data_IF_310692270545
#
_entry.id   IF_310692270545
#
_cell.length_a   1.000
_cell.length_b   1.000
_cell.length_c   1.000
_cell.angle_alpha   90.00
_cell.angle_beta   90.00
_cell.angle_gamma   90.00
#
_symmetry.space_group_name_H-M   'P 1'
#
loop_
_entity.id
_entity.type
_entity.pdbx_description
1 polymer ?
#
# COMPACT_ATOMS: atom_id res chain seq x y z
N UNK A 1 106.04 25.58 39.75
CA UNK A 1 104.96 26.33 38.27
C UNK A 1 104.27 24.93 37.78
N UNK A 2 105.13 24.05 36.94
CA UNK A 2 104.75 23.14 35.93
C UNK A 2 103.82 22.08 36.73
N UNK A 3 103.61 21.77 38.41
CA UNK A 3 102.89 20.81 39.30
C UNK A 3 101.54 21.00 39.26
N UNK A 4 101.36 22.80 39.12
CA UNK A 4 100.04 23.31 39.58
C UNK A 4 99.56 23.32 37.82
N UNK A 5 99.99 23.73 37.05
CA UNK A 5 99.89 23.53 35.96
C UNK A 5 98.73 22.09 35.05
N UNK A 6 99.55 21.13 35.48
CA UNK A 6 99.59 19.88 35.35
C UNK A 6 97.95 19.23 36.51
N UNK A 7 97.97 19.88 36.99
CA UNK A 7 96.92 19.82 38.41
C UNK A 7 95.82 20.61 37.72
N UNK A 8 95.85 21.49 37.19
CA UNK A 8 94.45 22.54 36.50
C UNK A 8 93.90 22.00 35.23
N UNK A 9 94.86 21.15 34.68
CA UNK A 9 94.94 20.29 33.36
C UNK A 9 93.88 19.44 33.57
N UNK A 10 94.44 18.89 34.22
CA UNK A 10 93.92 17.32 35.14
C UNK A 10 92.14 17.80 35.44
N UNK A 11 92.47 18.45 36.38
CA UNK A 11 90.89 18.67 36.82
C UNK A 11 89.84 19.31 35.57
N UNK A 12 90.33 19.80 35.07
CA UNK A 12 89.64 20.23 32.99
C UNK A 12 89.29 19.64 32.67
N UNK A 13 90.35 18.43 32.38
CA UNK A 13 89.49 17.25 31.63
C UNK A 13 88.90 16.00 32.58
N UNK A 14 88.80 16.22 33.57
CA UNK A 14 87.66 15.63 33.94
C UNK A 14 86.71 16.34 34.59
N UNK A 15 86.51 17.72 34.57
CA UNK A 15 85.03 18.45 34.30
C UNK A 15 84.72 17.98 32.66
N UNK A 16 85.50 18.20 31.85
CA UNK A 16 85.06 17.89 30.55
C UNK A 16 84.57 16.37 30.26
N UNK A 17 85.43 15.25 31.15
CA UNK A 17 84.45 13.87 31.10
C UNK A 17 83.09 13.54 31.94
N UNK A 18 83.18 14.35 32.91
CA UNK A 18 81.50 14.84 33.51
C UNK A 18 80.40 14.62 32.58
N UNK A 19 81.04 16.32 31.71
CA UNK A 19 79.76 17.02 30.67
C UNK A 19 79.42 15.91 29.86
N UNK A 20 80.53 15.38 29.20
CA UNK A 20 80.60 13.78 28.01
C UNK A 20 79.82 12.78 28.50
N UNK A 21 79.81 12.47 30.25
CA UNK A 21 79.29 11.19 30.82
C UNK A 21 77.40 11.91 30.99
N UNK A 22 77.28 13.30 31.20
CA UNK A 22 76.10 13.25 31.29
C UNK A 22 75.14 13.62 29.76
N UNK A 23 75.80 14.11 28.68
CA UNK A 23 75.42 13.93 27.11
C UNK A 23 75.08 12.77 26.88
N UNK A 24 75.77 12.08 27.08
CA UNK A 24 76.02 10.44 26.60
C UNK A 24 74.23 10.05 27.25
N UNK A 25 74.12 9.76 28.71
CA UNK A 25 73.24 9.57 29.42
C UNK A 25 71.86 10.39 28.13
N UNK A 26 71.93 11.54 28.13
CA UNK A 26 70.98 12.38 27.75
C UNK A 26 70.43 11.90 26.40
N UNK A 27 71.64 11.40 25.93
CA UNK A 27 71.31 11.32 24.36
C UNK A 27 71.13 9.34 24.38
N UNK A 28 71.71 8.95 25.31
CA UNK A 28 70.43 7.52 25.46
C UNK A 28 69.16 7.47 26.45
N UNK A 29 68.27 8.77 26.77
CA UNK A 29 67.12 8.93 27.17
C UNK A 29 66.65 9.19 25.82
N UNK A 30 67.03 10.07 25.15
CA UNK A 30 66.01 10.71 23.94
C UNK A 30 66.15 9.54 22.90
N UNK A 31 67.14 8.53 22.69
CA UNK A 31 66.95 7.34 21.40
C UNK A 31 65.97 6.08 22.19
N UNK A 32 65.80 6.30 23.65
CA UNK A 32 64.76 5.19 24.14
C UNK A 32 63.26 5.96 24.08
N UNK A 33 63.42 7.44 23.96
CA UNK A 33 62.29 8.23 24.24
C UNK A 33 62.02 7.95 22.73
N UNK A 34 62.48 8.05 21.54
CA UNK A 34 62.37 8.32 19.92
C UNK A 34 62.06 6.83 19.46
N UNK A 35 62.40 5.68 20.53
CA UNK A 35 61.46 4.43 19.92
C UNK A 35 60.37 4.35 20.58
N UNK A 36 60.13 4.19 21.57
CA UNK A 36 58.57 4.40 22.42
C UNK A 36 57.58 4.96 21.59
N UNK A 37 58.14 6.12 20.91
CA UNK A 37 56.85 7.20 20.30
C UNK A 37 57.23 6.33 18.59
N UNK A 38 58.10 5.89 18.17
CA UNK A 38 57.75 5.14 17.01
C UNK A 38 56.82 3.66 17.57
N UNK A 39 57.20 3.10 18.01
CA UNK A 39 55.96 2.09 18.04
C UNK A 39 54.69 2.57 18.64
N UNK A 40 54.36 3.67 19.38
CA UNK A 40 53.21 3.66 19.82
C UNK A 40 52.55 4.79 18.11
N UNK A 41 53.19 5.12 17.26
CA UNK A 41 52.93 5.42 16.18
C UNK A 41 52.55 4.75 15.08
N UNK A 42 53.64 3.21 14.81
CA UNK A 42 53.23 2.19 14.11
C UNK A 42 51.98 1.77 14.67
N UNK A 43 51.32 1.52 16.47
CA UNK A 43 50.31 0.92 16.55
C UNK A 43 49.28 1.89 16.23
N UNK A 44 49.55 3.49 16.24
CA UNK A 44 48.22 4.64 16.01
C UNK A 44 47.68 4.23 14.39
N UNK A 45 48.67 3.90 13.28
CA UNK A 45 48.82 3.64 11.99
C UNK A 45 48.19 2.50 11.45
N UNK A 46 48.26 1.20 12.17
CA UNK A 46 47.90 0.00 12.32
C UNK A 46 46.26 0.18 12.19
N UNK A 47 45.96 0.97 13.79
CA UNK A 47 44.45 1.21 13.93
C UNK A 47 43.57 2.05 13.50
N UNK A 48 44.42 2.98 12.93
CA UNK A 48 43.81 3.97 11.61
C UNK A 48 43.13 2.96 10.62
N UNK A 49 44.25 2.21 9.99
CA UNK A 49 43.83 1.61 8.47
C UNK A 49 42.96 0.63 9.21
N UNK A 50 42.63 -0.34 10.36
CA UNK A 50 41.25 -0.85 10.39
C UNK A 50 40.19 -0.28 10.92
N UNK A 51 40.03 1.24 11.01
CA UNK A 51 39.50 1.87 10.93
C UNK A 51 38.72 2.31 9.98
N UNK A 52 39.61 2.38 8.78
CA UNK A 52 39.30 3.14 7.58
C UNK A 52 38.43 2.00 6.68
N UNK A 53 39.08 0.45 7.00
CA UNK A 53 38.32 -0.36 5.98
C UNK A 53 37.32 -1.38 7.06
N UNK A 54 36.89 -0.88 8.10
CA UNK A 54 35.62 -0.97 8.63
C UNK A 54 34.49 -0.19 8.83
N UNK A 55 34.87 1.51 8.41
CA UNK A 55 34.29 2.23 8.02
C UNK A 55 33.98 2.10 6.16
N UNK A 56 34.52 1.64 5.05
CA UNK A 56 34.25 1.41 4.12
C UNK A 56 33.60 0.12 3.50
N UNK A 57 33.74 -0.38 4.58
CA UNK A 57 32.81 -1.91 4.64
C UNK A 57 31.09 -1.49 5.65
N UNK A 58 31.17 -0.70 6.58
CA UNK A 58 29.53 -0.14 6.69
C UNK A 58 29.11 0.61 5.69
N UNK A 59 30.17 1.54 4.96
CA UNK A 59 29.30 2.66 3.79
C UNK A 59 28.80 1.90 2.36
N UNK A 60 29.65 0.66 2.20
CA UNK A 60 28.65 -0.55 1.22
C UNK A 60 27.73 -1.04 2.21
N UNK A 61 27.49 -1.38 3.06
CA UNK A 61 26.68 -2.33 3.38
C UNK A 61 25.34 -1.47 3.47
N UNK A 62 25.44 0.13 3.82
CA UNK A 62 24.63 0.76 4.38
C UNK A 62 23.99 1.50 2.45
N UNK A 63 24.86 1.38 1.37
CA UNK A 63 24.85 1.33 0.05
C UNK A 63 24.19 0.35 -0.12
N UNK A 64 24.40 -0.92 -0.35
CA UNK A 64 23.37 -1.99 -0.73
C UNK A 64 21.97 -2.34 0.38
N UNK A 65 21.72 -1.84 1.76
CA UNK A 65 20.76 -1.63 2.08
C UNK A 65 19.43 -0.55 1.63
N UNK A 66 20.49 0.60 1.52
CA UNK A 66 19.40 1.34 0.63
C UNK A 66 19.08 1.32 -0.81
N UNK A 67 19.96 0.44 -1.68
CA UNK A 67 19.64 0.13 -3.21
C UNK A 67 18.88 -0.86 -2.86
N UNK A 68 18.29 -2.20 -1.90
CA UNK A 68 17.21 -2.80 -1.65
C UNK A 68 15.63 -2.16 -1.55
N UNK A 69 16.19 -1.25 -0.47
CA UNK A 69 14.91 -0.81 -0.19
C UNK A 69 14.23 0.42 -1.07
N UNK A 70 14.90 0.73 -2.17
CA UNK A 70 14.71 1.74 -3.15
C UNK A 70 14.43 0.64 -4.09
N UNK A 71 14.79 -0.90 -4.56
CA UNK A 71 14.45 -1.62 -5.37
C UNK A 71 12.88 -2.14 -4.77
N UNK A 72 12.65 -2.48 -3.40
CA UNK A 72 11.35 -2.62 -3.12
C UNK A 72 10.39 -1.86 -2.78
N UNK A 73 10.73 -0.70 -2.88
CA UNK A 73 9.64 0.81 -2.98
C UNK A 73 9.31 0.89 -3.99
N UNK A 74 10.12 0.72 -5.17
CA UNK A 74 9.27 0.44 -6.52
C UNK A 74 8.36 -0.47 -7.04
N UNK A 75 8.99 -1.88 -6.95
CA UNK A 75 8.28 -3.32 -6.64
C UNK A 75 6.87 -3.20 -6.34
N UNK A 76 6.63 -2.55 -4.79
CA UNK A 76 5.93 -2.40 -4.27
C UNK A 76 4.34 -1.06 -4.88
N UNK A 77 4.99 -0.18 -4.97
CA UNK A 77 3.91 1.22 -5.83
C UNK A 77 3.46 0.31 -7.39
N UNK A 78 4.75 -0.33 -8.23
CA UNK A 78 4.21 -1.47 -9.22
C UNK A 78 3.07 -1.98 -8.85
N UNK A 79 3.17 -2.93 -7.87
CA UNK A 79 2.27 -4.28 -7.06
C UNK A 79 0.92 -3.46 -7.35
N UNK A 80 0.93 -2.37 -6.25
CA UNK A 80 -0.15 -1.31 -6.25
C UNK A 80 -0.71 -1.13 -7.32
N UNK A 81 -0.03 -0.35 -8.33
CA UNK A 81 -0.79 0.44 -9.47
C UNK A 81 -1.50 -1.20 -10.38
N UNK A 82 -0.81 -1.79 -10.65
CA UNK A 82 -0.95 -3.50 -10.64
C UNK A 82 -3.08 -3.76 -10.64
N UNK A 83 -2.62 -3.67 -9.24
CA UNK A 83 -3.77 -4.15 -8.33
C UNK A 83 -5.13 -3.60 -8.85
N UNK A 84 -4.53 -2.05 -8.69
CA UNK A 84 -6.02 -1.00 -9.29
C UNK A 84 -6.10 -1.04 -10.34
N UNK A 85 -5.84 -1.15 -11.55
CA UNK A 85 -5.60 -1.48 -12.59
C UNK A 85 -6.78 -2.75 -12.85
N UNK A 86 -6.35 -3.79 -12.38
CA UNK A 86 -7.49 -4.84 -12.45
C UNK A 86 -8.76 -4.59 -11.80
N UNK A 87 -8.51 -3.76 -10.99
CA UNK A 87 -9.93 -3.56 -9.79
C UNK A 87 -10.61 -2.64 -10.66
N UNK A 88 -9.97 -1.91 -11.38
CA UNK A 88 -11.23 -0.97 -12.42
C UNK A 88 -11.00 -1.69 -13.38
N UNK A 89 -10.84 -2.59 -14.24
CA UNK A 89 -11.21 -2.93 -15.09
C UNK A 89 -12.34 -4.09 -14.73
N UNK A 90 -12.42 -4.36 -13.61
CA UNK A 90 -13.46 -5.16 -13.09
C UNK A 90 -15.10 -4.74 -12.80
N UNK A 91 -14.61 -3.47 -12.71
CA UNK A 91 -15.79 -2.15 -12.48
C UNK A 91 -16.31 -1.98 -13.83
N UNK A 92 -15.03 -1.32 -14.39
CA UNK A 92 -16.07 -1.08 -15.60
C UNK A 92 -16.79 -1.55 -16.59
N UNK A 93 -16.38 -3.21 -16.88
CA UNK A 93 -17.41 -4.54 -16.90
C UNK A 93 -18.39 -4.31 -16.39
N UNK A 94 -18.94 -4.12 -15.18
CA UNK A 94 -20.61 -3.99 -14.56
C UNK A 94 -21.05 -3.04 -14.53
N UNK A 95 -20.19 -1.98 -15.14
CA UNK A 95 -21.41 -0.32 -14.66
C UNK A 95 -22.80 -0.44 -15.63
N UNK A 96 -22.75 -0.99 -16.85
CA UNK A 96 -23.75 -0.90 -18.01
C UNK A 96 -24.48 -1.89 -17.13
N UNK A 97 -24.10 -2.98 -16.91
CA UNK A 97 -25.14 -4.30 -16.82
C UNK A 97 -25.58 -3.67 -14.96
N UNK A 98 -25.21 -3.81 -14.13
CA UNK A 98 -25.75 -2.57 -13.25
C UNK A 98 -27.26 -1.77 -13.20
N UNK A 99 -26.45 -0.43 -14.09
CA UNK A 99 -27.49 0.51 -14.49
C UNK A 99 -28.79 -0.34 -15.25
N UNK A 100 -28.36 -1.07 -15.92
CA UNK A 100 -29.36 -1.71 -16.92
C UNK A 100 -30.74 -2.14 -15.57
N UNK A 101 -30.07 -3.15 -14.81
CA UNK A 101 -30.79 -4.26 -13.72
C UNK A 101 -31.42 -2.80 -12.87
N UNK A 102 -30.45 -2.01 -12.37
CA UNK A 102 -31.39 -1.26 -11.55
C UNK A 102 -32.34 0.10 -12.24
N UNK A 103 -32.08 -0.31 -13.74
CA UNK A 103 -33.42 0.73 -13.94
C UNK A 103 -34.59 -0.06 -14.44
N UNK A 104 -34.48 -1.46 -14.43
CA UNK A 104 -35.84 -2.38 -14.83
C UNK A 104 -36.08 -2.51 -13.39
N UNK A 105 -35.86 -2.21 -11.95
CA UNK A 105 -36.14 -2.37 -11.11
C UNK A 105 -36.63 -1.36 -10.69
N UNK A 106 -36.25 -0.34 -10.95
CA UNK A 106 -37.05 1.35 -10.53
C UNK A 106 -37.55 2.09 -11.76
N UNK A 107 -38.19 0.93 -12.63
CA UNK A 107 -38.50 1.69 -13.62
C UNK A 107 -40.20 2.56 -13.41
N UNK A 108 -40.56 2.21 -12.07
CA UNK A 108 -42.01 3.05 -12.14
C UNK A 108 -41.51 4.21 -11.39
N UNK A 109 -40.09 4.77 -11.54
CA UNK A 109 -39.52 5.89 -11.06
C UNK A 109 -40.42 7.30 -11.68
N UNK A 110 -40.18 8.84 -10.93
CA UNK A 110 -41.01 9.79 -12.12
C UNK A 110 -39.27 9.71 -12.76
N UNK A 111 -39.71 10.51 -14.03
CA UNK A 111 -38.69 10.62 -15.19
C UNK A 111 -37.49 11.27 -14.75
N UNK A 112 -37.77 12.14 -13.76
CA UNK A 112 -36.90 13.38 -13.28
C UNK A 112 -35.94 12.62 -11.98
N UNK A 113 -36.22 11.77 -11.48
CA UNK A 113 -35.38 10.63 -10.58
C UNK A 113 -35.04 9.71 -11.60
N UNK A 114 -35.17 8.98 -12.44
CA UNK A 114 -34.62 8.26 -13.33
C UNK A 114 -33.22 8.27 -14.01
N UNK A 115 -32.35 7.10 -13.18
CA UNK A 115 -31.05 7.23 -13.21
C UNK A 115 -30.30 6.87 -14.66
N UNK A 116 -29.32 7.79 -14.97
CA UNK A 116 -29.07 7.38 -16.37
C UNK A 116 -27.55 6.99 -16.52
N UNK A 117 -26.92 7.00 -15.60
CA UNK A 117 -25.37 6.50 -15.47
C UNK A 117 -25.21 6.15 -14.11
N UNK A 118 -24.60 5.10 -13.66
CA UNK A 118 -23.68 5.15 -12.43
C UNK A 118 -22.57 4.73 -12.74
N UNK A 119 -21.34 5.29 -11.66
CA UNK A 119 -20.05 4.82 -12.10
C UNK A 119 -19.82 4.07 -11.15
N UNK A 120 -18.61 3.61 -10.58
CA UNK A 120 -17.78 2.97 -9.64
C UNK A 120 -16.47 3.49 -9.52
N UNK A 121 -16.18 4.76 -8.28
CA UNK A 121 -14.66 4.93 -8.67
C UNK A 121 -14.10 4.52 -6.93
N UNK A 122 -12.63 4.23 -7.93
CA UNK A 122 -11.95 3.28 -6.94
C UNK A 122 -11.08 4.60 -6.66
N UNK A 123 -10.89 5.25 -5.40
CA UNK A 123 -10.17 6.39 -4.80
C UNK A 123 -9.73 6.03 -3.25
N UNK A 124 -8.03 6.15 -3.18
CA UNK A 124 -7.55 5.59 -2.31
C UNK A 124 -7.57 4.56 -1.18
N UNK A 125 -8.12 3.26 -1.90
CA UNK A 125 -8.18 2.29 -1.87
C UNK A 125 -10.18 1.56 -1.30
N UNK A 126 -10.61 2.91 -1.38
CA UNK A 126 -12.41 2.84 -0.99
C UNK A 126 -12.99 3.11 -1.99
N UNK A 127 -13.83 2.08 -2.39
CA UNK A 127 -14.90 2.62 -3.69
C UNK A 127 -16.29 3.63 -3.39
N UNK A 128 -16.06 4.19 -4.06
CA UNK A 128 -17.49 4.71 -4.42
C UNK A 128 -18.17 4.82 -5.48
N UNK A 129 -19.88 4.78 -5.20
CA UNK A 129 -20.69 5.16 -6.21
C UNK A 129 -21.59 6.25 -6.51
N UNK A 130 -21.23 6.79 -7.81
CA UNK A 130 -22.02 8.20 -8.20
C UNK A 130 -23.08 7.88 -8.99
N UNK A 131 -23.69 8.87 -9.24
CA UNK A 131 -25.33 8.36 -10.36
C UNK A 131 -24.98 9.81 -10.60
N UNK A 132 -26.09 9.46 -12.09
CA UNK A 132 -26.42 10.51 -12.57
C UNK A 132 -28.09 10.67 -12.71
N UNK A 133 -29.08 11.58 -12.96
CA UNK A 133 -30.20 11.24 -12.99
C UNK A 133 -30.28 11.80 -14.50
N UNK A 134 -31.85 11.81 -15.18
CA UNK A 134 -31.93 12.16 -16.21
C UNK A 134 -32.56 13.94 -16.49
N UNK A 135 -32.85 14.30 -15.41
CA UNK A 135 -32.64 15.84 -15.07
C UNK A 135 -31.43 16.90 -14.98
N UNK A 136 -30.58 16.15 -14.62
CA UNK A 136 -29.26 16.50 -14.32
C UNK A 136 -27.94 15.95 -14.72
N UNK A 137 -27.11 16.96 -15.28
CA UNK A 137 -25.68 16.63 -15.83
C UNK A 137 -24.58 16.24 -14.57
N UNK A 138 -25.27 16.37 -13.30
CA UNK A 138 -23.92 16.79 -11.64
C UNK A 138 -24.12 15.21 -11.66
N UNK A 139 -22.82 14.77 -11.08
CA UNK A 139 -22.70 13.28 -10.36
C UNK A 139 -22.97 13.58 -9.13
N UNK A 140 -23.88 12.84 -8.37
CA UNK A 140 -24.07 12.49 -6.86
C UNK A 140 -23.52 11.36 -6.20
N UNK A 141 -22.97 11.14 -5.01
CA UNK A 141 -22.78 9.78 -4.32
C UNK A 141 -24.39 9.24 -3.91
N UNK A 142 -24.15 7.99 -4.45
CA UNK A 142 -25.39 7.28 -3.90
C UNK A 142 -25.82 7.43 -2.45
N UNK A 143 -25.05 7.06 -1.30
CA UNK A 143 -25.31 7.10 -0.10
C UNK A 143 -25.70 8.47 0.99
N UNK A 144 -25.70 9.73 -0.06
CA UNK A 144 -25.83 10.95 0.12
C UNK A 144 -27.70 11.64 -0.41
N UNK A 145 -27.83 10.48 -1.51
CA UNK A 145 -28.79 11.39 -2.00
C UNK A 145 -29.63 9.74 -2.44
N UNK A 146 -29.46 8.62 -2.40
CA UNK A 146 -30.65 7.59 -2.30
C UNK A 146 -31.22 7.26 -1.53
N UNK A 147 -32.87 6.85 -1.39
CA UNK A 147 -33.41 6.23 -0.05
C UNK A 147 -33.06 5.14 -0.05
N UNK A 148 -32.95 4.37 1.24
CA UNK A 148 -33.22 3.47 1.52
C UNK A 148 -33.45 2.24 0.77
N UNK A 149 -35.04 2.28 0.33
CA UNK A 149 -35.26 1.46 -1.31
C UNK A 149 -34.66 1.05 -2.41
N UNK A 150 -33.67 2.55 -2.46
CA UNK A 150 -33.29 2.51 -3.34
C UNK A 150 -31.57 2.11 -3.37
N UNK A 151 -31.06 2.37 -2.29
CA UNK A 151 -29.68 1.67 -2.28
C UNK A 151 -30.08 0.03 -2.16
N UNK A 152 -30.94 -0.42 -1.80
CA UNK A 152 -31.25 -1.66 -1.81
C UNK A 152 -31.65 -2.37 -3.27
N UNK A 153 -32.27 -1.98 -3.50
CA UNK A 153 -32.05 -2.07 -5.42
C UNK A 153 -31.03 -1.93 -5.84
N UNK A 154 -30.16 -0.99 -5.55
CA UNK A 154 -29.01 -0.52 -6.00
C UNK A 154 -27.91 -1.78 -5.78
N UNK A 155 -28.06 -2.28 -4.58
CA UNK A 155 -27.26 -3.34 -4.01
C UNK A 155 -27.70 -5.01 -4.55
N UNK A 156 -28.81 -5.06 -4.78
CA UNK A 156 -29.24 -6.48 -5.49
C UNK A 156 -28.73 -6.18 -7.02
N UNK A 157 -29.12 -4.97 -7.87
CA UNK A 157 -28.27 -4.41 -9.57
C UNK A 157 -26.88 -5.13 -9.25
N UNK A 158 -26.16 -4.97 -8.30
CA UNK A 158 -24.77 -5.06 -8.14
C UNK A 158 -25.03 -6.41 -8.21
N UNK A 159 -25.65 -6.93 -7.06
CA UNK A 159 -24.91 -8.72 -6.84
C UNK A 159 -25.41 -9.23 -8.25
N UNK A 160 -26.70 -8.65 -9.33
CA UNK A 160 -26.93 -9.41 -10.17
C UNK A 160 -26.15 -9.62 -11.06
N UNK A 161 -25.53 -8.16 -11.48
CA UNK A 161 -24.47 -8.07 -12.63
C UNK A 161 -23.35 -8.71 -12.63
N UNK A 162 -22.90 -8.76 -11.33
CA UNK A 162 -21.84 -9.68 -10.61
C UNK A 162 -22.04 -11.20 -11.25
N UNK A 163 -23.18 -11.61 -10.65
CA UNK A 163 -23.46 -12.51 -10.94
C UNK A 163 -23.65 -12.98 -12.78
N UNK A 164 -24.47 -12.12 -13.57
CA UNK A 164 -24.08 -12.74 -14.77
C UNK A 164 -22.97 -12.58 -15.37
N UNK A 165 -22.15 -11.40 -15.04
CA UNK A 165 -20.52 -11.54 -14.94
C UNK A 165 -19.89 -12.79 -15.16
N UNK A 166 -19.76 -13.52 -13.91
CA UNK A 166 -19.33 -14.51 -13.51
C UNK A 166 -20.24 -16.27 -13.77
N UNK A 167 -21.19 -15.69 -14.75
CA UNK A 167 -22.63 -16.70 -15.45
C UNK A 167 -22.56 -18.27 -14.37
N UNK A 168 -23.07 -17.33 -13.23
CA UNK A 168 -22.85 -18.44 -12.08
C UNK A 168 -24.00 -19.50 -12.27
N UNK A 169 -24.15 -20.60 -11.71
CA UNK A 169 -24.99 -21.52 -12.09
C UNK A 169 -26.54 -21.49 -11.49
N UNK A 170 -26.73 -20.59 -10.07
CA UNK A 170 -28.01 -20.59 -9.28
C UNK A 170 -27.44 -19.34 -8.03
N UNK A 171 -28.63 -19.09 -8.29
CA UNK A 171 -28.85 -17.56 -6.99
C UNK A 171 -29.69 -18.62 -5.89
N UNK A 172 -29.48 -17.67 -4.82
CA UNK A 172 -30.26 -17.55 -3.30
C UNK A 172 -30.35 -15.87 -3.17
N UNK A 173 -31.71 -15.88 -3.29
CA UNK A 173 -32.53 -14.94 -2.47
C UNK A 173 -33.19 -15.03 -1.22
N UNK A 174 -32.56 -14.46 -0.17
CA UNK A 174 -32.99 -14.64 1.14
C UNK A 174 -33.66 -13.37 1.77
N UNK A 175 -35.10 -13.16 1.77
CA UNK A 175 -35.67 -12.05 1.99
C UNK A 175 -35.69 -10.84 1.33
N UNK A 176 -34.89 -10.51 0.27
CA UNK A 176 -34.17 -9.39 -0.40
C UNK A 176 -35.22 -8.60 -0.78
N UNK A 177 -36.03 -9.26 -0.57
CA UNK A 177 -37.46 -7.52 -1.34
C UNK A 177 -38.07 -7.14 0.01
N UNK A 178 -37.63 -7.72 0.85
CA UNK A 178 -38.47 -7.08 2.02
C UNK A 178 -38.87 -5.19 1.94
N UNK A 179 -37.44 -4.89 2.11
CA UNK A 179 -37.35 -3.27 2.20
C UNK A 179 -37.14 -2.56 0.58
N UNK A 180 -37.62 -3.44 0.21
CA UNK A 180 -38.34 -2.26 -1.74
C UNK A 180 -39.57 -2.14 -1.32
N UNK A 181 -40.05 -1.16 -2.30
CA UNK A 181 -41.50 -0.82 -2.25
C UNK A 181 -42.26 -1.84 -3.04
N UNK A 182 -43.93 -1.73 -2.91
CA UNK A 182 -44.56 -2.70 -3.51
C UNK A 182 -44.60 -2.73 -5.24
N UNK A 183 -43.60 -1.46 -5.53
CA UNK A 183 -44.19 -1.59 -7.20
C UNK A 183 -42.82 -2.01 -7.90
N UNK A 184 -41.67 -1.54 -7.57
CA UNK A 184 -40.36 -2.51 -7.46
C UNK A 184 -40.30 -3.73 -6.71
N UNK A 185 -40.98 -4.32 -6.12
CA UNK A 185 -40.86 -5.64 -6.17
C UNK A 185 -41.75 -6.35 -7.22
N UNK A 186 -42.91 -5.60 -7.86
CA UNK A 186 -43.45 -6.12 -8.99
C UNK A 186 -42.49 -6.12 -10.35
N UNK A 187 -41.62 -4.78 -10.39
CA UNK A 187 -40.64 -4.82 -11.27
C UNK A 187 -39.84 -5.78 -11.52
N UNK A 188 -38.94 -6.58 -10.24
CA UNK A 188 -38.33 -7.45 -9.49
C UNK A 188 -38.75 -8.33 -10.10
N UNK A 189 -39.94 -9.11 -9.70
CA UNK A 189 -40.48 -10.57 -10.35
C UNK A 189 -40.83 -10.39 -11.93
N UNK A 190 -40.95 -9.22 -13.02
CA UNK A 190 -41.08 -8.82 -13.87
C UNK A 190 -39.44 -9.31 -14.79
N UNK A 191 -38.54 -8.31 -14.22
CA UNK A 191 -37.04 -8.58 -14.63
C UNK A 191 -36.28 -10.18 -14.48
N UNK A 192 -37.29 -10.94 -13.31
CA UNK A 192 -36.75 -12.36 -13.13
C UNK A 192 -37.07 -13.09 -14.25
N UNK A 193 -38.40 -13.22 -14.66
CA UNK A 193 -39.18 -13.73 -15.75
C UNK A 193 -38.70 -13.03 -17.51
N UNK A 194 -37.88 -11.85 -17.36
CA UNK A 194 -37.93 -11.57 -18.87
C UNK A 194 -36.35 -11.29 -18.85
N UNK A 195 -35.53 -11.25 -18.30
CA UNK A 195 -33.85 -11.06 -18.32
C UNK A 195 -33.40 -12.29 -18.87
N UNK A 196 -32.83 -12.50 -19.71
CA UNK A 196 -32.10 -13.63 -20.36
C UNK A 196 -31.29 -14.90 -19.38
N UNK A 197 -30.31 -13.78 -18.55
CA UNK A 197 -29.77 -14.42 -17.58
C UNK A 197 -30.42 -14.82 -16.60
N UNK A 198 -31.67 -14.53 -15.97
CA UNK A 198 -31.83 -14.92 -15.03
C UNK A 198 -33.01 -16.35 -14.94
N UNK A 199 -33.72 -15.97 -16.49
CA UNK A 199 -34.71 -17.24 -17.18
C UNK A 199 -33.45 -18.50 -17.13
N UNK A 200 -32.57 -18.60 -17.43
CA UNK A 200 -31.66 -20.14 -17.36
C UNK A 200 -31.03 -20.00 -16.17
N UNK A 201 -31.03 -19.16 -15.03
CA UNK A 201 -30.47 -19.79 -13.58
C UNK A 201 -31.28 -20.13 -12.52
N UNK A 202 -31.09 -21.25 -12.36
CA UNK A 202 -31.80 -21.56 -10.70
C UNK A 202 -31.91 -20.92 -9.91
N UNK A 203 -32.80 -20.43 -9.38
CA UNK A 203 -32.88 -19.77 -8.35
C UNK A 203 -33.94 -20.29 -6.74
N UNK A 204 -33.72 -19.85 -6.08
CA UNK A 204 -33.66 -20.19 -4.54
C UNK A 204 -34.66 -18.76 -3.83
N UNK A 205 -35.85 -18.91 -3.66
CA UNK A 205 -36.41 -17.81 -3.38
C UNK A 205 -37.04 -17.74 -2.11
N UNK A 206 -36.57 -17.17 -0.95
CA UNK A 206 -37.58 -17.54 0.31
C UNK A 206 -37.67 -15.77 0.26
N UNK A 207 -39.07 -15.63 1.63
CA UNK A 207 -39.57 -14.50 1.49
C UNK A 207 -41.40 -14.92 2.47
N UNK A 208 -40.33 -13.72 3.49
CA UNK A 208 -42.41 -13.69 4.35
C UNK A 208 -43.25 -12.74 4.20
N UNK A 209 -42.95 -11.87 2.34
CA UNK A 209 -44.16 -11.11 1.46
C UNK A 209 -45.00 -12.10 1.01
N UNK A 210 -46.29 -12.53 1.55
CA UNK A 210 -47.06 -12.84 0.85
C UNK A 210 -47.92 -12.50 -0.33
N UNK A 211 -47.99 -11.14 -0.73
CA UNK A 211 -48.43 -10.81 -1.72
C UNK A 211 -46.92 -11.00 -2.91
N UNK A 212 -45.60 -10.46 -2.69
CA UNK A 212 -44.70 -11.03 -3.80
C UNK A 212 -44.86 -12.35 -3.92
N UNK A 213 -45.19 -13.39 -3.04
CA UNK A 213 -45.36 -14.85 -3.36
C UNK A 213 -46.45 -14.94 -3.99
N UNK A 214 -47.21 -14.31 -3.52
CA UNK A 214 -48.52 -14.90 -5.03
C UNK A 214 -48.44 -13.79 -6.35
N UNK A 215 -47.95 -12.70 -6.31
CA UNK A 215 -47.80 -12.14 -7.74
C UNK A 215 -46.90 -13.23 -8.36
N UNK A 216 -45.66 -13.46 -7.77
CA UNK A 216 -44.61 -14.32 -8.12
C UNK A 216 -45.55 -15.71 -8.69
N UNK A 217 -46.03 -16.19 -8.39
CA UNK A 217 -46.75 -17.06 -8.69
C UNK A 217 -47.75 -17.63 -9.75
N UNK A 218 -48.29 -15.73 -9.76
CA UNK A 218 -49.34 -15.50 -10.82
C UNK A 218 -48.50 -15.10 -12.43
N UNK A 219 -47.16 -14.52 -12.07
CA UNK A 219 -46.82 -14.42 -13.16
C UNK A 219 -45.61 -15.54 -13.35
N UNK A 220 -45.55 -16.71 -12.91
CA UNK A 220 -45.03 -17.44 -13.48
C UNK A 220 -45.90 -18.72 -14.42
N UNK A 221 -47.50 -18.55 -14.01
CA UNK A 221 -48.34 -19.51 -14.59
C UNK A 221 -48.65 -18.59 -15.94
N UNK A 222 -48.41 -17.68 -16.13
CA UNK A 222 -48.28 -16.81 -17.37
C UNK A 222 -47.54 -16.90 -18.55
N UNK A 223 -46.22 -17.14 -17.92
CA UNK A 223 -45.63 -17.07 -18.94
C UNK A 223 -44.70 -18.44 -19.60
#
# INVERSE_FOLDING_TARGET
GKIIELKNSVNEIKSHLEELQKAKTQIETIKSGLKEINNRLNSYNENLDLLKRKKQAEDNYNKFVKDVSNSYNIFYKDLINFRNKIEQEQIENIDHAVLSYYQAINRSDDPSEFVTEIKFILKDGNYRINFRTADSSLERDVHACLSEGHLRALGLSIMLAVAEKNNVPFLIFDDVVNAIDSEHRANIIEMIFNNKFLKKTQMIITTHDRLFWERFCNTYQRV
#
